data_IF_616771385865
#
_entry.id   IF_616771385865
#
_cell.length_a   1.000
_cell.length_b   1.000
_cell.length_c   1.000
_cell.angle_alpha   90.00
_cell.angle_beta   90.00
_cell.angle_gamma   90.00
#
_symmetry.space_group_name_H-M   'P 1'
#
loop_
_entity.id
_entity.type
_entity.pdbx_description
1 polymer ?
#
# COMPACT_ATOMS: atom_id res chain seq x y z
N UNK A 1 7.98 -2.01 5.53
CA UNK A 1 7.50 -1.95 4.44
C UNK A 1 7.27 -3.35 4.00
N UNK A 2 8.80 -4.07 4.00
CA UNK A 2 8.79 -5.62 3.88
C UNK A 2 6.96 -6.24 4.24
N UNK A 3 6.86 -6.21 4.87
CA UNK A 3 5.53 -6.32 5.29
C UNK A 3 4.22 -5.70 4.69
N UNK A 4 3.95 -4.63 4.28
CA UNK A 4 3.32 -3.84 3.43
C UNK A 4 3.43 -4.33 2.25
N UNK A 5 4.46 -4.80 1.65
CA UNK A 5 4.97 -5.24 0.07
C UNK A 5 4.36 -6.58 -0.51
N UNK A 6 4.71 -7.57 1.40
CA UNK A 6 4.27 -9.09 0.64
C UNK A 6 2.58 -9.23 1.21
N UNK A 7 2.02 -8.56 1.74
CA UNK A 7 0.77 -8.51 2.19
C UNK A 7 -0.08 -8.32 0.64
N UNK A 8 0.38 -6.86 -0.08
CA UNK A 8 -0.04 -6.75 -1.26
C UNK A 8 0.51 -7.66 -2.67
N UNK A 9 1.73 -8.36 -2.32
CA UNK A 9 2.05 -9.13 -3.35
C UNK A 9 1.10 -10.55 -3.32
N UNK A 10 0.53 -10.55 -2.07
CA UNK A 10 -0.18 -12.36 -1.52
C UNK A 10 -1.17 -11.54 -2.04
N UNK A 11 -2.22 -10.64 -1.62
CA UNK A 11 -3.22 -10.05 -2.83
C UNK A 11 -3.06 -9.93 -4.28
N UNK A 12 -2.06 -9.41 -4.63
CA UNK A 12 -2.30 -9.55 -5.91
C UNK A 12 -1.46 -10.78 -6.81
N UNK A 13 -1.31 -11.83 -6.10
CA UNK A 13 -1.52 -13.08 -6.25
C UNK A 13 -2.69 -13.74 -6.55
N UNK A 14 -3.87 -13.70 -5.28
CA UNK A 14 -5.25 -13.61 -5.14
C UNK A 14 -5.96 -13.62 -6.06
N UNK A 15 -5.39 -12.03 -6.81
CA UNK A 15 -6.21 -11.87 -7.63
C UNK A 15 -5.74 -11.88 -9.16
N UNK A 16 -4.79 -12.44 -9.22
CA UNK A 16 -4.36 -12.53 -10.45
C UNK A 16 -4.73 -14.38 -10.78
N UNK A 17 -5.13 -15.17 -9.82
CA UNK A 17 -5.33 -16.40 -9.84
C UNK A 17 -7.24 -16.67 -10.18
N UNK A 18 -7.93 -15.06 -9.69
CA UNK A 18 -9.16 -14.92 -10.41
C UNK A 18 -9.44 -14.42 -11.81
N UNK A 19 -8.56 -14.38 -12.30
CA UNK A 19 -8.31 -13.20 -13.71
C UNK A 19 -7.81 -11.72 -13.47
N UNK A 20 -7.42 -11.52 -12.75
CA UNK A 20 -6.94 -10.29 -12.79
C UNK A 20 -5.93 -9.56 -12.16
N UNK A 21 -5.22 -9.64 -13.68
CA UNK A 21 -3.61 -9.58 -13.53
C UNK A 21 -2.75 -8.25 -12.94
N UNK A 22 -3.60 -7.50 -13.62
CA UNK A 22 -3.37 -5.78 -12.95
C UNK A 22 -3.01 -6.09 -11.57
N UNK A 23 -3.20 -5.96 -10.93
CA UNK A 23 -2.60 -6.04 -9.26
C UNK A 23 -1.50 -6.57 -9.58
N UNK A 24 -0.79 -7.83 -9.97
CA UNK A 24 0.45 -8.31 -9.75
C UNK A 24 1.15 -7.66 -10.97
N UNK A 25 0.75 -6.89 -11.88
CA UNK A 25 1.77 -5.51 -12.80
C UNK A 25 2.31 -4.86 -11.65
N UNK A 26 1.67 -4.89 -11.02
CA UNK A 26 1.11 -2.75 -10.20
C UNK A 26 2.50 -3.31 -9.33
N UNK A 27 2.37 -4.59 -8.73
CA UNK A 27 3.41 -4.44 -6.97
C UNK A 27 4.65 -5.20 -7.73
N UNK A 28 4.70 -6.12 -9.22
CA UNK A 28 6.23 -6.26 -9.52
C UNK A 28 7.12 -4.78 -10.07
N UNK A 29 6.23 -3.92 -10.66
CA UNK A 29 6.30 -2.66 -11.05
C UNK A 29 6.88 -1.94 -9.95
N UNK A 30 5.80 -1.67 -9.01
CA UNK A 30 6.82 -0.59 -7.43
C UNK A 30 8.10 -1.43 -6.96
N UNK A 31 7.69 -2.91 -7.04
CA UNK A 31 8.96 -3.52 -6.12
C UNK A 31 10.75 -3.87 -6.98
N UNK A 32 10.52 -3.44 -8.42
CA UNK A 32 11.37 -2.87 -9.25
C UNK A 32 11.63 -1.76 -9.39
N UNK A 33 10.80 -0.70 -9.44
CA UNK A 33 11.06 0.80 -8.54
C UNK A 33 11.75 1.19 -7.54
N UNK A 34 11.34 0.28 -6.40
CA UNK A 34 12.21 0.37 -5.15
C UNK A 34 13.77 -0.19 -5.07
N UNK A 35 13.43 -1.50 -5.74
CA UNK A 35 14.85 -1.79 -6.08
C UNK A 35 16.23 -0.81 -6.75
N UNK A 36 15.46 -0.59 -7.65
CA UNK A 36 16.05 -0.05 -8.30
C UNK A 36 16.80 1.65 -8.09
N UNK A 37 15.29 2.10 -7.05
CA UNK A 37 15.75 3.78 -6.22
C UNK A 37 17.26 3.17 -4.83
N UNK A 38 16.85 1.99 -4.70
CA UNK A 38 17.72 1.57 -3.50
C UNK A 38 19.29 1.83 -4.30
N UNK A 39 19.30 1.35 -5.64
CA UNK A 39 20.28 0.99 -5.97
C UNK A 39 21.42 2.47 -6.60
N UNK A 40 20.16 2.97 -6.57
CA UNK A 40 20.69 4.40 -7.43
C UNK A 40 21.23 5.52 -6.02
N UNK A 41 21.02 4.99 -4.92
CA UNK A 41 21.64 5.49 -3.43
C UNK A 41 20.67 6.13 -2.69
N UNK A 42 20.91 6.68 -1.37
CA UNK A 42 19.96 7.38 0.33
C UNK A 42 19.20 8.13 -0.48
N UNK A 43 19.32 8.74 -1.64
CA UNK A 43 17.96 10.15 -2.04
C UNK A 43 16.49 9.56 -2.67
N UNK A 44 17.31 8.59 -3.65
CA UNK A 44 16.21 7.77 -4.58
C UNK A 44 15.08 6.91 -3.76
N UNK A 45 15.76 6.00 -2.73
CA UNK A 45 15.27 4.93 -2.13
C UNK A 45 14.46 6.22 -1.37
N UNK A 46 14.45 6.63 -0.83
CA UNK A 46 13.48 7.86 0.18
C UNK A 46 11.96 8.12 -0.66
N UNK A 47 12.62 8.66 -1.50
CA UNK A 47 11.64 9.02 -2.66
C UNK A 47 9.98 8.32 -2.84
N UNK A 48 11.06 6.96 -3.35
CA UNK A 48 10.52 5.55 -3.67
C UNK A 48 9.55 5.16 -2.65
N UNK A 49 10.23 5.34 -0.92
CA UNK A 49 9.46 5.27 -0.07
C UNK A 49 8.51 5.66 0.18
N UNK A 50 8.33 7.03 -0.31
CA UNK A 50 7.51 7.71 0.08
C UNK A 50 6.20 7.29 -0.78
N UNK A 51 6.61 7.55 -2.63
CA UNK A 51 5.75 7.29 -3.40
C UNK A 51 4.84 5.65 -3.12
N UNK A 52 5.54 5.03 -2.16
CA UNK A 52 4.69 3.95 -2.31
C UNK A 52 3.78 3.97 -0.81
N UNK A 53 4.54 4.96 0.26
CA UNK A 53 3.24 5.42 1.16
C UNK A 53 2.23 6.12 1.00
N UNK A 54 2.37 6.80 -0.03
CA UNK A 54 1.34 7.87 -0.66
C UNK A 54 0.16 6.78 -1.63
N UNK A 55 1.23 5.73 -2.33
CA UNK A 55 -0.07 4.32 -2.64
C UNK A 55 -1.16 4.14 -1.62
N UNK A 56 -0.29 3.98 -0.83
CA UNK A 56 -1.07 3.00 0.42
C UNK A 56 -1.81 3.83 1.28
N UNK A 57 -2.07 5.05 0.95
CA UNK A 57 -2.73 5.82 2.00
C UNK A 57 -4.01 6.00 0.70
N UNK A 58 -3.54 6.19 -0.79
CA UNK A 58 -4.74 6.53 -1.64
C UNK A 58 -5.64 4.96 -1.41
N UNK A 59 -5.11 4.06 -1.24
CA UNK A 59 -5.41 2.53 -1.37
C UNK A 59 -6.35 2.34 -0.07
N UNK A 60 -5.60 2.57 0.64
CA UNK A 60 -6.70 2.80 2.32
C UNK A 60 -8.04 3.91 2.07
N UNK A 61 -7.71 4.94 2.03
CA UNK A 61 -8.88 5.44 1.39
C UNK A 61 -10.31 4.85 0.57
N UNK A 62 -9.64 4.85 -0.31
CA UNK A 62 -10.55 4.34 -1.26
C UNK A 62 -11.26 3.36 -1.11
N UNK A 63 -10.72 2.08 -0.59
CA UNK A 63 -10.94 1.00 0.19
C UNK A 63 -12.22 1.50 1.04
N UNK A 64 -11.96 2.14 1.81
CA UNK A 64 -12.42 2.33 3.51
C UNK A 64 -13.97 3.12 2.91
N UNK A 65 -13.66 3.91 1.73
CA UNK A 65 -14.58 4.87 0.98
C UNK A 65 -15.66 3.70 0.36
N UNK A 66 -14.95 2.75 -0.60
CA UNK A 66 -15.73 1.77 -1.02
C UNK A 66 -16.93 0.98 0.16
N UNK A 67 -15.81 0.64 1.07
CA UNK A 67 -16.80 -0.12 1.68
C UNK A 67 -17.25 0.81 2.92
N UNK A 68 -17.65 2.15 3.57
CA UNK A 68 -18.67 2.70 3.90
C UNK A 68 -19.78 3.24 2.80
N UNK A 69 -19.40 3.25 1.24
CA UNK A 69 -20.63 3.49 0.61
C UNK A 69 -21.41 2.37 0.35
N UNK A 70 -21.08 1.02 0.35
CA UNK A 70 -21.60 -0.22 0.26
C UNK A 70 -22.14 -1.00 1.48
N UNK A 71 -21.91 0.26 2.76
CA UNK A 71 -23.17 0.37 3.93
C UNK A 71 -24.40 0.92 3.41
N UNK A 72 -24.20 1.86 3.01
CA UNK A 72 -25.88 2.75 2.54
C UNK A 72 -26.13 2.14 1.05
N UNK A 73 -25.42 1.64 0.24
CA UNK A 73 -25.98 1.00 -0.76
C UNK A 73 -25.10 -0.04 -1.15
N UNK A 74 -26.01 -1.36 -0.29
CA UNK A 74 -25.52 -2.75 -0.56
C UNK A 74 -25.42 -3.44 -1.80
N UNK A 75 -24.68 -3.72 -1.83
CA UNK A 75 -24.08 -4.65 -3.49
C UNK A 75 -24.31 -6.18 -3.56
N UNK A 76 -25.15 -7.04 -3.73
CA UNK A 76 -25.58 -8.10 -3.54
C UNK A 76 -24.08 -8.95 -4.51
N UNK A 77 -23.40 -8.48 -4.93
CA UNK A 77 -22.54 -9.40 -5.95
C UNK A 77 -21.34 -10.01 -4.88
N UNK A 78 -21.05 -11.16 -4.84
CA UNK A 78 -19.72 -12.27 -4.20
C UNK A 78 -18.70 -11.46 -4.17
N UNK A 79 -18.58 -10.66 -5.32
CA UNK A 79 -17.10 -10.14 -5.12
C UNK A 79 -17.32 -9.08 -3.88
N UNK A 80 -17.95 -8.00 -4.19
CA UNK A 80 -18.62 -7.43 -3.02
C UNK A 80 -18.48 -7.49 -1.93
N UNK A 81 -19.26 -8.63 -1.45
CA UNK A 81 -19.30 -9.47 -0.18
C UNK A 81 -17.48 -9.66 0.44
N UNK A 82 -17.11 -10.61 -0.46
CA UNK A 82 -15.48 -11.38 -0.60
C UNK A 82 -14.59 -9.66 -0.36
N UNK A 83 -14.73 -8.51 -0.73
CA UNK A 83 -13.78 -7.31 -0.30
C UNK A 83 -14.10 -6.30 1.20
N UNK A 84 -15.77 -6.75 1.27
CA UNK A 84 -15.78 -5.72 2.03
C UNK A 84 -16.22 -6.13 3.72
N UNK A 85 -15.69 -7.28 3.82
CA UNK A 85 -15.52 -8.33 5.16
C UNK A 85 -14.35 -7.35 6.06
N UNK A 86 -15.23 -7.56 7.18
CA UNK A 86 -14.30 -6.93 8.30
C UNK A 86 -12.81 -6.72 7.82
N UNK A 87 -12.44 -8.15 8.01
CA UNK A 87 -10.98 -8.49 7.82
C UNK A 87 -9.89 -7.57 6.84
N UNK A 88 -11.09 -7.23 5.83
CA UNK A 88 -10.53 -6.53 4.79
C UNK A 88 -10.51 -5.12 4.92
N UNK A 89 -11.36 -5.03 5.16
CA UNK A 89 -11.64 -3.61 6.26
C UNK A 89 -10.63 -3.20 6.77
N UNK A 90 -9.96 -4.02 7.86
CA UNK A 90 -8.89 -3.78 9.29
C UNK A 90 -7.88 -3.40 8.23
N UNK A 91 -7.44 -4.84 7.20
CA UNK A 91 -6.39 -4.65 6.65
C UNK A 91 -6.28 -3.57 5.47
N UNK A 92 -7.35 -2.62 5.16
CA UNK A 92 -7.04 -1.12 4.32
C UNK A 92 -6.82 -0.50 5.61
N UNK A 93 -6.95 -0.28 6.52
CA UNK A 93 -6.99 0.79 7.80
C UNK A 93 -5.47 0.36 8.40
N UNK A 94 -5.09 -0.80 8.42
CA UNK A 94 -3.71 -0.75 8.72
C UNK A 94 -2.53 -0.44 7.41
N UNK A 95 -3.19 -0.95 6.33
CA UNK A 95 -2.70 -0.14 4.96
C UNK A 95 -2.67 1.46 4.96
N UNK A 96 -3.70 2.01 5.38
CA UNK A 96 -3.93 3.80 5.42
C UNK A 96 -2.62 4.21 6.99
N UNK A 97 -2.56 3.73 7.91
CA UNK A 97 -2.11 3.71 9.00
C UNK A 97 -0.50 3.43 8.68
N UNK A 98 0.13 2.62 7.79
CA UNK A 98 1.05 1.88 7.37
C UNK A 98 1.70 2.98 6.43
N UNK A 99 0.89 3.56 5.49
CA UNK A 99 0.97 4.60 4.80
C UNK A 99 1.44 6.16 5.12
N UNK A 100 0.39 6.11 6.48
CA UNK A 100 0.70 7.82 6.74
C UNK A 100 1.77 7.83 7.15
N UNK A 101 2.23 6.53 8.11
CA UNK A 101 3.62 6.40 9.05
C UNK A 101 4.58 6.88 8.27
N UNK A 102 4.83 6.09 6.99
CA UNK A 102 5.70 6.38 5.89
C UNK A 102 5.94 7.92 5.18
N UNK A 103 4.93 7.95 5.00
CA UNK A 103 4.71 9.79 4.96
C UNK A 103 5.12 10.66 5.91
N UNK A 104 4.83 10.18 7.09
CA UNK A 104 5.27 11.07 8.08
C UNK A 104 6.59 11.17 8.70
N UNK A 105 6.99 9.88 8.97
CA UNK A 105 8.27 9.63 9.87
C UNK A 105 9.54 9.89 9.05
N UNK A 106 9.17 10.38 7.62
CA UNK A 106 10.42 11.50 7.03
C UNK A 106 9.94 12.76 7.03
N UNK A 107 9.98 13.29 7.95
CA UNK A 107 9.13 14.60 8.09
C UNK A 107 10.79 15.01 9.21
N UNK A 108 10.92 14.42 10.16
CA UNK A 108 12.37 14.52 10.95
C UNK A 108 13.23 14.56 10.40
N UNK A 109 14.33 15.94 10.21
CA UNK A 109 15.76 16.28 9.58
C UNK A 109 16.02 15.00 10.63
N UNK A 110 17.09 14.64 9.60
CA UNK A 110 18.53 13.58 10.63
C UNK A 110 18.68 14.66 10.74
N UNK A 111 19.17 15.02 12.21
CA UNK A 111 20.00 15.80 13.02
C UNK A 111 21.51 14.88 12.33
N UNK A 112 22.28 16.02 11.88
CA UNK A 112 23.66 15.46 11.58
C UNK A 112 24.37 15.56 12.78
N UNK A 113 24.55 14.27 13.04
CA UNK A 113 25.69 13.19 14.03
C UNK A 113 26.68 14.33 14.28
N UNK A 114 26.62 15.25 15.25
CA UNK A 114 27.82 16.01 15.44
C UNK A 114 28.92 14.75 16.05
N UNK A 115 29.52 14.17 15.10
CA UNK A 115 30.92 13.71 15.57
C UNK A 115 31.96 14.40 16.15
N UNK A 116 31.81 14.66 17.44
CA UNK A 116 33.04 15.55 17.79
C UNK A 116 33.82 14.31 17.91
#
# INVERSE_FOLDING_TARGET
MALTLAAFAVRAVIYALIGSHLPLVFILAVALALFAAHLAGRGAGRVAVRVWGLCLVIYGVFRLGLAGLLVVAPISSPHAIANTGWVFVLVSALYLLAGAYLVIAWRKPVEPTVTG
#
